data_IF_527257916759
#
_entry.id   IF_527257916759
#
_cell.length_a   1.000
_cell.length_b   1.000
_cell.length_c   1.000
_cell.angle_alpha   90.00
_cell.angle_beta   90.00
_cell.angle_gamma   90.00
#
_symmetry.space_group_name_H-M   'P 1'
#
loop_
_entity.id
_entity.type
_entity.pdbx_description
1 polymer ?
#
# COMPACT_ATOMS: atom_id res chain seq x y z
N UNK A 1 -45.24 11.50 -1.19
CA UNK A 1 -44.37 10.49 -1.80
C UNK A 1 -43.34 10.32 -2.11
N UNK A 2 -42.41 9.19 -1.93
CA UNK A 2 -40.46 9.80 -1.31
C UNK A 2 -40.45 9.06 -3.11
N UNK A 3 -40.10 9.40 -3.98
CA UNK A 3 -39.25 8.53 -4.88
C UNK A 3 -37.65 7.99 -5.16
N UNK A 4 -37.84 7.11 -5.32
CA UNK A 4 -36.91 6.10 -5.53
C UNK A 4 -35.45 7.08 -6.07
N UNK A 5 -35.81 7.47 -7.27
CA UNK A 5 -35.03 8.30 -8.02
C UNK A 5 -34.59 9.72 -6.97
N UNK A 6 -35.16 10.52 -6.36
CA UNK A 6 -35.41 11.57 -5.95
C UNK A 6 -34.56 11.67 -4.72
N UNK A 7 -34.73 10.49 -3.83
CA UNK A 7 -33.63 9.66 -3.35
C UNK A 7 -32.18 9.60 -3.38
N UNK A 8 -32.09 9.02 -4.75
CA UNK A 8 -30.96 8.45 -5.42
C UNK A 8 -29.94 9.52 -5.69
N UNK A 9 -30.70 10.55 -6.44
CA UNK A 9 -29.92 11.69 -7.18
C UNK A 9 -29.61 12.35 -6.47
N UNK A 10 -29.77 12.84 -4.75
CA UNK A 10 -29.35 13.59 -4.28
C UNK A 10 -28.26 13.20 -3.08
N UNK A 11 -27.50 11.91 -3.80
CA UNK A 11 -26.69 11.19 -3.13
C UNK A 11 -25.91 11.80 -3.85
N UNK A 12 -25.88 11.73 -5.05
CA UNK A 12 -25.24 12.02 -6.02
C UNK A 12 -24.19 13.36 -6.33
N UNK A 13 -23.26 13.15 -6.88
CA UNK A 13 -22.14 14.51 -6.74
C UNK A 13 -22.27 15.68 -8.20
N UNK A 14 -23.45 16.68 -8.13
CA UNK A 14 -24.04 16.90 -9.06
C UNK A 14 -23.99 18.55 -8.86
N UNK A 15 -24.07 19.61 -9.32
CA UNK A 15 -24.36 20.63 -9.68
C UNK A 15 -25.36 21.32 -8.66
N UNK A 16 -25.55 22.28 -7.82
CA UNK A 16 -26.81 22.94 -7.20
C UNK A 16 -27.81 23.52 -8.45
N UNK A 17 -27.04 24.07 -9.50
CA UNK A 17 -27.78 23.84 -10.88
C UNK A 17 -28.85 22.91 -11.35
N UNK A 18 -28.31 21.31 -11.27
CA UNK A 18 -28.36 20.30 -12.06
C UNK A 18 -29.39 19.96 -10.51
N UNK A 19 -29.12 20.26 -10.01
CA UNK A 19 -30.34 19.69 -8.33
C UNK A 19 -31.67 20.31 -8.27
N UNK A 20 -31.42 21.67 -8.56
CA UNK A 20 -32.78 22.43 -8.84
C UNK A 20 -33.25 22.02 -9.83
N UNK A 21 -32.73 21.60 -10.98
CA UNK A 21 -33.85 20.95 -12.31
C UNK A 21 -34.50 19.90 -11.65
N UNK A 22 -33.98 18.59 -11.31
CA UNK A 22 -34.02 17.54 -10.75
C UNK A 22 -35.22 17.80 -9.33
N UNK A 23 -35.59 18.57 -8.79
CA UNK A 23 -36.40 19.36 -7.65
C UNK A 23 -37.67 19.67 -8.55
N UNK A 24 -37.57 20.21 -9.13
CA UNK A 24 -38.61 21.44 -10.66
C UNK A 24 -39.38 19.48 -10.72
N UNK A 25 -38.61 18.72 -11.51
CA UNK A 25 -38.44 17.61 -11.67
C UNK A 25 -39.71 16.58 -10.93
N UNK A 26 -39.02 16.60 -10.06
CA UNK A 26 -40.21 15.71 -8.64
C UNK A 26 -41.26 16.53 -8.58
N UNK A 27 -41.21 18.25 -8.66
CA UNK A 27 -42.56 18.68 -8.24
C UNK A 27 -43.52 18.71 -9.91
N UNK A 28 -43.11 18.77 -10.65
CA UNK A 28 -43.88 18.23 -11.93
C UNK A 28 -44.67 17.36 -12.02
N UNK A 29 -43.86 16.13 -11.08
CA UNK A 29 -43.65 14.80 -11.66
C UNK A 29 -45.51 14.36 -10.89
N UNK A 30 -44.89 15.22 -9.06
CA UNK A 30 -46.06 14.81 -8.47
C UNK A 30 -47.48 15.63 -8.65
N UNK A 31 -47.62 16.90 -9.44
CA UNK A 31 -49.03 16.84 -10.17
C UNK A 31 -49.33 16.78 -11.17
N UNK A 32 -48.67 15.56 -11.64
CA UNK A 32 -49.13 15.16 -13.02
C UNK A 32 -48.68 15.55 -14.43
N UNK A 33 -47.45 16.94 -13.89
CA UNK A 33 -47.57 17.76 -15.38
C UNK A 33 -45.79 17.11 -15.86
N UNK A 34 -46.50 15.48 -16.66
CA UNK A 34 -45.26 14.67 -16.88
C UNK A 34 -44.31 14.99 -18.17
N UNK A 35 -45.06 15.65 -18.94
CA UNK A 35 -44.26 16.56 -19.50
C UNK A 35 -42.92 17.54 -19.37
N UNK A 36 -43.97 18.24 -18.11
CA UNK A 36 -42.72 19.13 -17.87
C UNK A 36 -41.45 18.36 -16.65
N UNK A 37 -42.20 17.58 -16.26
CA UNK A 37 -41.18 16.72 -15.41
C UNK A 37 -40.30 16.08 -16.09
N UNK A 38 -40.44 15.42 -17.21
CA UNK A 38 -39.16 14.66 -18.42
C UNK A 38 -38.44 15.94 -18.67
N UNK A 39 -39.03 16.91 -19.27
CA UNK A 39 -38.10 18.12 -20.11
C UNK A 39 -36.90 18.86 -18.63
N UNK A 40 -37.50 18.96 -17.31
CA UNK A 40 -36.66 19.04 -16.31
C UNK A 40 -35.79 18.33 -15.80
N UNK A 41 -36.00 16.71 -16.11
CA UNK A 41 -35.48 15.77 -15.71
C UNK A 41 -34.17 15.94 -16.85
N UNK A 42 -34.35 15.98 -18.34
CA UNK A 42 -33.41 15.84 -19.02
C UNK A 42 -32.44 16.76 -19.08
N UNK A 43 -33.30 18.16 -18.80
CA UNK A 43 -31.87 18.78 -18.27
C UNK A 43 -30.94 19.08 -17.75
N UNK A 44 -31.24 18.52 -16.06
CA UNK A 44 -30.86 18.46 -15.16
C UNK A 44 -29.62 17.31 -15.80
N UNK A 45 -30.05 16.47 -16.56
CA UNK A 45 -28.59 15.38 -16.66
C UNK A 45 -28.04 16.62 -17.62
N UNK A 46 -28.74 16.83 -18.52
CA UNK A 46 -27.49 17.88 -19.79
C UNK A 46 -26.57 18.75 -19.25
N UNK A 47 -26.99 19.37 -17.96
CA UNK A 47 -26.66 20.11 -16.89
C UNK A 47 -25.60 19.16 -16.15
N UNK A 48 -25.55 17.90 -16.07
CA UNK A 48 -24.29 17.41 -15.12
C UNK A 48 -23.29 16.67 -15.89
N UNK A 49 -23.84 16.49 -17.54
CA UNK A 49 -22.86 16.27 -18.59
C UNK A 49 -22.15 17.72 -19.39
N UNK A 50 -22.68 18.92 -18.74
CA UNK A 50 -21.92 19.89 -19.02
C UNK A 50 -20.89 20.29 -18.31
N UNK A 51 -21.06 20.20 -17.22
CA UNK A 51 -20.71 20.55 -15.67
C UNK A 51 -19.19 19.27 -15.60
N UNK A 52 -19.53 18.13 -15.93
CA UNK A 52 -18.46 17.29 -16.26
C UNK A 52 -17.15 17.93 -17.58
N UNK A 53 -17.78 18.15 -18.70
CA UNK A 53 -17.00 18.75 -20.02
C UNK A 53 -16.24 20.10 -19.50
N UNK A 54 -16.92 20.58 -17.94
CA UNK A 54 -16.54 21.93 -18.26
C UNK A 54 -15.27 21.45 -16.79
N UNK A 55 -15.53 20.64 -15.99
CA UNK A 55 -14.53 20.12 -15.49
C UNK A 55 -13.31 19.13 -15.47
N UNK A 56 -13.77 18.75 -16.59
CA UNK A 56 -13.27 17.86 -17.36
C UNK A 56 -11.40 18.34 -17.67
N UNK A 57 -10.25 17.60 -17.93
CA UNK A 57 -9.12 17.96 -19.20
C UNK A 57 -9.43 17.99 -20.43
N UNK A 58 -8.43 18.06 -21.39
CA UNK A 58 -8.72 17.45 -22.47
C UNK A 58 -9.03 16.21 -23.17
N UNK A 59 -10.03 15.70 -23.99
CA UNK A 59 -9.97 14.44 -24.20
C UNK A 59 -8.34 13.96 -25.34
N UNK A 60 -8.00 12.93 -25.03
CA UNK A 60 -7.01 12.45 -26.08
C UNK A 60 -7.44 12.43 -27.15
N UNK A 61 -8.82 12.10 -27.61
CA UNK A 61 -9.10 12.34 -29.23
C UNK A 61 -9.62 13.62 -29.94
N UNK A 62 -9.22 14.35 -29.51
CA UNK A 62 -9.56 15.86 -29.33
C UNK A 62 -8.59 17.16 -29.54
N UNK A 63 -8.33 17.54 -30.25
CA UNK A 63 -7.29 18.43 -30.26
C UNK A 63 -7.40 19.92 -29.27
N UNK A 64 -6.80 20.63 -28.92
CA UNK A 64 -6.52 21.64 -27.94
C UNK A 64 -7.27 22.23 -28.56
N UNK A 65 -7.19 23.10 -29.65
CA UNK A 65 -8.17 24.06 -30.50
C UNK A 65 -9.70 23.77 -30.56
N UNK A 66 -9.82 22.80 -31.11
CA UNK A 66 -11.21 21.99 -30.72
C UNK A 66 -11.79 21.71 -29.53
N UNK A 67 -11.36 21.85 -28.42
CA UNK A 67 -11.15 21.46 -27.25
C UNK A 67 -11.67 22.55 -26.80
N UNK A 68 -10.99 24.27 -26.59
CA UNK A 68 -11.33 25.15 -26.19
C UNK A 68 -12.15 25.59 -26.85
N UNK A 69 -12.88 25.78 -28.40
CA UNK A 69 -14.38 25.94 -28.74
C UNK A 69 -15.05 25.25 -28.30
N UNK A 70 -14.96 23.72 -27.57
CA UNK A 70 -16.01 22.72 -26.89
C UNK A 70 -16.34 23.64 -25.59
N UNK A 71 -15.10 24.10 -24.98
CA UNK A 71 -15.47 24.74 -23.34
C UNK A 71 -16.08 26.34 -23.71
N UNK A 72 -16.01 26.95 -24.79
CA UNK A 72 -16.08 28.18 -25.15
C UNK A 72 -18.18 27.89 -24.98
N UNK A 73 -17.94 27.13 -26.31
CA UNK A 73 -19.37 27.04 -26.51
C UNK A 73 -20.68 26.05 -25.31
N UNK A 74 -19.88 25.66 -24.47
CA UNK A 74 -20.27 25.22 -23.39
C UNK A 74 -20.89 26.84 -22.20
N UNK A 75 -19.94 27.73 -22.15
CA UNK A 75 -20.39 29.12 -21.73
C UNK A 75 -21.34 29.41 -22.38
N UNK A 76 -22.01 29.25 -23.56
CA UNK A 76 -22.84 30.33 -24.26
C UNK A 76 -24.49 29.31 -24.05
N UNK A 77 -25.36 30.20 -23.67
CA UNK A 77 -26.96 30.12 -22.78
C UNK A 77 -27.74 29.17 -24.40
N UNK A 78 -27.39 29.79 -25.31
CA UNK A 78 -27.66 29.23 -26.56
C UNK A 78 -27.39 28.21 -27.17
N UNK A 79 -26.22 27.55 -27.18
CA UNK A 79 -25.61 26.20 -27.84
C UNK A 79 -25.14 25.44 -26.59
N UNK A 80 -24.93 25.83 -25.94
CA UNK A 80 -24.56 24.76 -24.84
C UNK A 80 -25.34 23.17 -24.61
N UNK A 81 -26.89 23.23 -24.91
CA UNK A 81 -27.04 22.23 -24.72
C UNK A 81 -26.86 21.27 -26.03
N UNK A 82 -26.45 22.02 -26.79
CA UNK A 82 -26.61 21.32 -28.21
C UNK A 82 -25.09 20.97 -28.22
N UNK A 83 -24.16 21.51 -27.70
CA UNK A 83 -22.51 20.94 -28.09
C UNK A 83 -22.48 19.71 -26.53
N UNK A 84 -23.42 19.75 -25.85
CA UNK A 84 -23.43 18.59 -25.21
C UNK A 84 -23.58 17.42 -25.18
N UNK A 85 -24.98 17.58 -26.79
CA UNK A 85 -25.68 16.61 -27.28
C UNK A 85 -24.15 15.99 -28.09
N UNK A 86 -24.28 17.26 -29.40
CA UNK A 86 -22.79 16.82 -30.14
C UNK A 86 -21.66 16.09 -29.37
N UNK A 87 -21.15 16.36 -28.62
CA UNK A 87 -19.84 15.11 -27.42
C UNK A 87 -20.14 15.00 -27.53
N UNK A 88 -21.11 13.93 -27.16
CA UNK A 88 -22.25 12.13 -26.74
C UNK A 88 -22.27 11.13 -28.40
N UNK A 89 -22.26 12.53 -29.29
CA UNK A 89 -22.14 11.52 -30.44
C UNK A 89 -21.41 11.55 -31.37
N UNK A 90 -20.35 12.10 -31.76
CA UNK A 90 -18.60 12.85 -32.15
C UNK A 90 -18.32 11.08 -31.85
N UNK A 91 -17.88 10.29 -33.14
CA UNK A 91 -16.77 9.33 -33.16
C UNK A 91 -15.82 9.40 -33.77
N UNK A 92 -14.58 8.92 -33.41
CA UNK A 92 -13.37 8.82 -33.89
C UNK A 92 -13.40 8.12 -35.18
N UNK A 93 -13.19 8.45 -36.54
CA UNK A 93 -13.16 7.76 -38.05
C UNK A 93 -12.25 6.49 -38.07
N UNK A 94 -11.49 6.04 -37.03
CA UNK A 94 -10.36 5.23 -37.39
C UNK A 94 -10.88 4.06 -36.50
N UNK A 95 -11.27 4.78 -35.03
CA UNK A 95 -11.73 3.42 -34.07
C UNK A 95 -13.12 3.57 -33.86
N UNK A 96 -13.78 4.23 -34.07
CA UNK A 96 -15.58 4.27 -33.96
C UNK A 96 -15.84 4.65 -32.49
N UNK A 97 -14.78 4.84 -31.89
CA UNK A 97 -14.81 5.18 -30.63
C UNK A 97 -15.75 6.70 -30.60
N UNK A 98 -16.19 6.94 -29.35
CA UNK A 98 -16.63 8.15 -28.60
C UNK A 98 -15.58 9.40 -28.72
N UNK A 99 -14.84 10.62 -29.13
CA UNK A 99 -14.11 11.31 -28.70
C UNK A 99 -14.21 11.61 -27.56
N UNK A 100 -15.27 12.09 -26.92
CA UNK A 100 -15.14 13.02 -25.93
C UNK A 100 -15.92 12.18 -24.16
N UNK A 101 -16.40 10.65 -25.05
CA UNK A 101 -16.40 9.86 -23.41
C UNK A 101 -16.64 9.00 -24.00
N UNK A 102 -16.58 8.19 -22.29
CA UNK A 102 -15.93 6.18 -22.71
C UNK A 102 -17.46 5.69 -22.65
N UNK A 103 -18.35 6.03 -23.68
CA UNK A 103 -19.66 5.11 -24.03
C UNK A 103 -19.66 4.39 -24.97
N UNK A 104 -20.78 3.64 -24.73
CA UNK A 104 -20.64 2.52 -25.67
C UNK A 104 -21.78 3.15 -27.36
N UNK A 105 -21.38 2.14 -28.15
CA UNK A 105 -22.41 2.85 -29.47
C UNK A 105 -24.05 2.69 -29.10
N UNK A 106 -24.33 1.80 -28.03
CA UNK A 106 -25.41 1.42 -27.68
C UNK A 106 -26.19 2.82 -27.13
N UNK A 107 -25.30 3.09 -25.91
CA UNK A 107 -25.68 4.23 -25.32
C UNK A 107 -25.90 5.38 -26.23
N UNK A 108 -25.07 5.68 -27.00
CA UNK A 108 -25.04 6.80 -28.12
C UNK A 108 -26.42 6.72 -28.54
N UNK A 109 -26.99 5.62 -28.72
CA UNK A 109 -28.41 5.19 -29.71
C UNK A 109 -29.78 5.99 -28.61
N UNK A 110 -29.36 5.40 -27.46
CA UNK A 110 -30.46 5.71 -26.20
C UNK A 110 -29.85 7.04 -25.94
N UNK A 111 -29.35 7.85 -25.89
CA UNK A 111 -29.09 9.43 -25.58
C UNK A 111 -29.90 10.31 -26.86
N UNK A 112 -30.00 9.51 -27.81
CA UNK A 112 -30.92 9.76 -29.08
C UNK A 112 -32.36 9.71 -29.13
N UNK A 113 -32.23 8.42 -28.54
CA UNK A 113 -33.75 8.32 -28.16
C UNK A 113 -34.40 9.37 -27.08
N UNK A 114 -33.68 9.83 -26.25
CA UNK A 114 -34.23 10.28 -24.83
C UNK A 114 -34.31 12.22 -25.62
N UNK A 115 -33.37 12.41 -26.47
CA UNK A 115 -33.33 13.61 -27.54
C UNK A 115 -34.98 13.99 -27.97
N UNK A 116 -34.68 12.59 -28.83
CA UNK A 116 -36.59 12.88 -29.47
C UNK A 116 -37.42 12.79 -28.49
N UNK A 117 -37.41 12.10 -27.39
CA UNK A 117 -38.90 12.36 -26.14
C UNK A 117 -38.90 13.67 -25.76
N UNK A 118 -37.35 14.29 -25.88
CA UNK A 118 -37.38 15.31 -25.07
C UNK A 118 -38.14 16.82 -25.85
N UNK A 119 -38.17 16.91 -27.32
CA UNK A 119 -38.37 17.28 -28.60
C UNK A 119 -40.00 16.52 -28.45
N UNK A 120 -40.51 15.71 -28.20
CA UNK A 120 -41.70 15.30 -28.58
C UNK A 120 -42.55 16.31 -27.15
N UNK A 121 -42.00 16.42 -25.92
CA UNK A 121 -42.43 16.87 -24.76
C UNK A 121 -42.41 18.90 -25.28
N UNK A 122 -41.51 19.03 -25.63
CA UNK A 122 -41.35 20.82 -25.88
C UNK A 122 -42.35 20.93 -26.89
N UNK A 123 -42.81 20.21 -27.84
CA UNK A 123 -43.47 20.78 -29.70
C UNK A 123 -44.72 20.02 -29.34
N UNK A 124 -44.96 19.25 -27.94
CA UNK A 124 -46.55 19.35 -27.76
C UNK A 124 -47.02 17.96 -29.13
N UNK A 125 -45.98 17.37 -29.71
CA UNK A 125 -46.52 16.27 -30.94
C UNK A 125 -47.31 15.26 -30.47
N UNK A 126 -48.68 14.40 -31.20
CA UNK A 126 -49.71 13.85 -30.53
C UNK A 126 -49.03 12.32 -29.98
N UNK A 127 -48.25 12.75 -29.50
CA UNK A 127 -47.47 11.45 -28.67
C UNK A 127 -47.97 11.81 -26.99
N UNK A 128 -48.57 10.88 -26.38
CA UNK A 128 -48.73 10.74 -25.23
C UNK A 128 -47.47 10.21 -23.95
N UNK A 129 -47.27 11.40 -23.25
CA UNK A 129 -45.78 11.29 -22.52
C UNK A 129 -46.95 11.52 -21.09
N UNK A 130 -46.39 10.08 -20.68
CA UNK A 130 -47.03 9.62 -18.94
C UNK A 130 -46.06 9.58 -18.22
N UNK A 131 -46.31 9.07 -16.72
CA UNK A 131 -45.80 8.83 -15.81
C UNK A 131 -44.28 7.81 -15.95
N UNK A 132 -44.78 6.90 -16.77
CA UNK A 132 -43.51 5.85 -17.19
C UNK A 132 -42.43 6.20 -17.91
N UNK A 133 -42.97 7.31 -19.14
CA UNK A 133 -41.46 7.79 -19.94
C UNK A 133 -40.73 8.31 -19.24
N UNK A 134 -41.46 9.00 -17.43
CA UNK A 134 -40.16 9.76 -16.61
C UNK A 134 -39.52 8.29 -15.86
N UNK A 135 -39.92 7.95 -15.73
CA UNK A 135 -39.55 6.97 -14.67
C UNK A 135 -39.13 5.81 -15.58
N UNK A 136 -39.02 5.81 -16.76
CA UNK A 136 -37.85 4.80 -17.88
C UNK A 136 -36.65 6.05 -17.99
N UNK A 137 -37.08 7.10 -17.90
CA UNK A 137 -35.76 7.80 -18.10
C UNK A 137 -35.16 7.66 -16.93
N UNK A 138 -35.86 8.33 -15.66
CA UNK A 138 -35.08 7.81 -14.42
C UNK A 138 -34.33 6.88 -14.13
N UNK A 139 -34.58 5.45 -14.61
CA UNK A 139 -33.61 4.41 -14.58
C UNK A 139 -32.39 4.12 -15.36
N UNK A 140 -33.01 5.43 -16.91
CA UNK A 140 -31.37 5.56 -17.78
C UNK A 140 -30.68 6.23 -16.65
N UNK A 141 -30.78 7.41 -16.19
CA UNK A 141 -29.83 8.10 -15.44
C UNK A 141 -29.51 7.72 -14.51
N UNK A 142 -30.30 6.82 -13.51
CA UNK A 142 -30.07 5.86 -12.54
C UNK A 142 -28.56 4.42 -12.89
N UNK A 143 -28.85 4.02 -14.18
CA UNK A 143 -28.05 3.02 -14.67
C UNK A 143 -26.90 3.29 -15.50
N UNK A 144 -26.83 4.95 -16.11
CA UNK A 144 -25.94 5.25 -16.64
C UNK A 144 -25.22 6.81 -16.39
N UNK A 145 -25.84 7.28 -15.51
CA UNK A 145 -25.23 8.71 -15.20
C UNK A 145 -23.65 8.43 -14.82
N UNK A 146 -23.13 7.99 -13.82
CA UNK A 146 -21.61 7.51 -13.77
C UNK A 146 -20.70 7.09 -14.96
N UNK A 147 -21.51 5.83 -16.36
CA UNK A 147 -20.74 5.92 -17.80
C UNK A 147 -20.16 7.06 -17.98
N UNK A 148 -20.70 8.83 -18.38
CA UNK A 148 -20.73 9.59 -18.76
C UNK A 148 -19.40 9.89 -17.98
N UNK A 149 -17.93 9.30 -18.25
CA UNK A 149 -16.85 9.85 -18.12
C UNK A 149 -16.34 10.15 -19.02
N UNK A 150 -15.44 11.81 -19.07
CA UNK A 150 -14.77 12.40 -20.42
C UNK A 150 -14.04 11.74 -20.68
N UNK A 151 -13.49 11.52 -21.91
CA UNK A 151 -12.34 10.46 -21.95
C UNK A 151 -10.85 11.25 -22.31
N UNK A 152 -10.52 11.30 -20.57
CA UNK A 152 -9.29 10.96 -20.04
C UNK A 152 -9.64 10.04 -18.36
N UNK A 153 -9.72 8.68 -19.28
CA UNK A 153 -10.04 7.66 -18.45
C UNK A 153 -9.15 6.92 -17.79
N UNK A 154 -8.57 5.35 -18.22
CA UNK A 154 -7.68 5.24 -17.34
C UNK A 154 -6.20 5.49 -18.00
N UNK A 155 -6.18 6.03 -18.94
CA UNK A 155 -5.02 6.66 -19.53
C UNK A 155 -5.44 7.96 -18.75
N UNK A 156 -6.13 8.73 -18.65
CA UNK A 156 -6.14 10.37 -18.32
C UNK A 156 -5.73 10.14 -16.87
N UNK A 157 -5.83 8.86 -15.67
CA UNK A 157 -6.13 8.95 -14.42
C UNK A 157 -4.49 8.59 -14.74
N UNK A 158 -3.54 7.52 -15.23
CA UNK A 158 -2.06 7.52 -15.66
C UNK A 158 -1.57 8.07 -15.67
N UNK A 159 -1.52 9.38 -16.79
CA UNK A 159 -1.53 10.65 -16.68
C UNK A 159 -1.21 11.61 -15.88
N UNK A 160 -2.32 11.64 -14.48
CA UNK A 160 -2.19 12.48 -13.64
C UNK A 160 -1.23 11.67 -12.32
N UNK A 161 -1.59 10.59 -12.53
CA UNK A 161 -0.61 9.63 -11.63
C UNK A 161 1.14 10.52 -12.14
N UNK A 162 1.36 10.37 -13.30
CA UNK A 162 2.79 10.52 -13.99
C UNK A 162 3.14 11.95 -13.37
N UNK A 163 2.15 12.77 -13.58
CA UNK A 163 2.37 14.04 -12.97
C UNK A 163 2.29 14.36 -11.23
N UNK A 164 1.66 13.75 -10.97
CA UNK A 164 1.83 13.56 -9.30
C UNK A 164 3.41 13.51 -9.03
N UNK A 165 3.89 12.50 -9.23
CA UNK A 165 4.85 11.58 -9.09
C UNK A 165 6.31 12.71 -9.82
N UNK A 166 6.12 13.76 -10.90
CA UNK A 166 7.00 14.50 -11.61
C UNK A 166 7.17 15.73 -10.63
N UNK A 167 8.32 15.62 -10.15
CA UNK A 167 8.68 16.98 -9.10
C UNK A 167 8.85 18.21 -9.70
N UNK A 168 8.99 18.17 -10.82
CA UNK A 168 8.28 19.45 -11.73
C UNK A 168 7.27 20.28 -11.05
N UNK A 169 6.05 19.47 -11.19
CA UNK A 169 4.68 19.96 -11.51
C UNK A 169 4.18 19.81 -10.08
N UNK A 170 4.65 18.81 -9.29
CA UNK A 170 3.91 18.98 -8.06
C UNK A 170 4.67 18.08 -6.94
N UNK A 171 4.58 18.27 -5.84
CA UNK A 171 5.59 17.74 -4.52
C UNK A 171 5.08 16.51 -4.14
N UNK A 172 5.97 15.01 -4.39
CA UNK A 172 5.66 13.69 -4.89
C UNK A 172 5.15 13.06 -3.29
N UNK A 173 5.49 14.14 -2.48
CA UNK A 173 4.50 13.08 -1.14
C UNK A 173 3.50 14.29 -1.03
N UNK A 174 2.82 15.18 -1.52
CA UNK A 174 2.08 15.92 -1.46
C UNK A 174 0.83 14.29 -1.73
N UNK A 175 -1.03 14.39 -1.15
CA UNK A 175 -1.78 13.67 -0.95
C UNK A 175 -2.21 13.06 -1.88
N UNK A 176 -2.16 12.05 -2.43
CA UNK A 176 -2.55 11.17 -3.23
C UNK A 176 -3.87 10.89 -3.38
N UNK A 177 -4.23 10.80 -2.05
CA UNK A 177 -5.85 10.31 -1.83
C UNK A 177 -7.23 10.53 -3.43
N UNK A 178 -6.66 11.97 -4.12
CA UNK A 178 -7.68 12.07 -4.88
C UNK A 178 -7.46 11.30 -6.09
N UNK A 179 -6.69 10.56 -6.48
CA UNK A 179 -6.08 9.96 -7.39
C UNK A 179 -6.76 8.53 -7.15
N UNK A 180 -6.66 8.00 -6.07
CA UNK A 180 -7.21 7.12 -5.19
C UNK A 180 -8.62 6.26 -5.61
N UNK A 181 -9.30 7.72 -5.01
CA UNK A 181 -10.49 7.83 -5.46
C UNK A 181 -11.17 7.74 -6.77
N UNK A 182 -10.52 7.85 -8.08
CA UNK A 182 -10.93 8.24 -8.76
C UNK A 182 -11.15 6.65 -9.60
N UNK A 183 -10.25 5.82 -9.25
CA UNK A 183 -9.99 4.20 -9.66
C UNK A 183 -10.79 3.28 -10.09
N UNK A 184 -11.73 3.51 -8.83
CA UNK A 184 -13.40 2.34 -8.52
C UNK A 184 -14.23 3.36 -9.98
N UNK A 185 -14.02 5.05 -9.84
CA UNK A 185 -15.38 5.75 -10.74
C UNK A 185 -14.75 5.43 -12.50
N UNK A 186 -12.94 5.03 -12.94
CA UNK A 186 -12.70 4.90 -14.58
C UNK A 186 -12.08 3.55 -14.96
N UNK A 187 -12.43 2.71 -13.70
CA UNK A 187 -12.04 1.38 -13.93
C UNK A 187 -12.95 0.30 -13.24
N UNK A 188 -13.92 -0.99 -13.98
CA UNK A 188 -14.53 -1.77 -13.76
C UNK A 188 -14.01 -2.37 -12.08
N UNK A 189 -14.38 -3.06 -11.00
CA UNK A 189 -13.78 -3.29 -9.99
C UNK A 189 -13.32 -4.76 -10.45
N UNK A 190 -13.37 -5.68 -11.30
CA UNK A 190 -13.16 -6.40 -11.66
C UNK A 190 -11.53 -6.33 -12.58
N UNK A 191 -11.63 -5.19 -13.13
CA UNK A 191 -10.16 -4.55 -13.91
C UNK A 191 -9.16 -4.11 -12.91
N UNK A 192 -9.60 -3.59 -12.03
CA UNK A 192 -8.99 -2.71 -10.94
C UNK A 192 -7.40 -3.69 -10.48
N UNK A 193 -7.54 -4.75 -10.30
CA UNK A 193 -5.98 -6.27 -10.31
C UNK A 193 -4.88 -5.50 -11.25
N UNK A 194 -5.73 -5.35 -12.46
CA UNK A 194 -4.42 -5.92 -13.94
C UNK A 194 -4.47 -4.18 -13.90
N UNK A 195 -5.34 -3.32 -13.84
CA UNK A 195 -4.77 -1.63 -13.07
C UNK A 195 -3.51 -1.52 -12.71
N UNK A 196 -4.30 -2.02 -11.11
CA UNK A 196 -3.15 -1.52 -10.20
C UNK A 196 -1.94 -2.43 -11.13
N UNK A 197 -1.80 -3.32 -11.26
CA UNK A 197 -0.72 -4.06 -12.24
C UNK A 197 0.65 -3.28 -12.95
N UNK A 198 -0.73 -2.62 -13.65
CA UNK A 198 -0.12 -1.41 -14.96
C UNK A 198 0.42 0.10 -14.09
N UNK A 199 0.22 0.08 -12.80
CA UNK A 199 0.31 1.38 -12.57
C UNK A 199 2.15 0.90 -11.47
N UNK A 200 1.86 -0.19 -11.43
CA UNK A 200 3.34 -0.96 -10.41
C UNK A 200 3.77 -0.88 -11.31
N UNK A 201 3.96 -1.53 -12.65
CA UNK A 201 5.10 -1.71 -13.66
C UNK A 201 5.66 -0.76 -14.56
N UNK A 202 4.65 0.42 -14.48
CA UNK A 202 5.27 1.36 -15.69
C UNK A 202 5.19 2.89 -14.39
N UNK A 203 5.10 2.95 -13.99
CA UNK A 203 4.56 4.55 -13.24
C UNK A 203 4.53 4.19 -11.88
N UNK A 204 4.29 4.09 -10.74
CA UNK A 204 4.88 4.06 -9.53
C UNK A 204 5.04 2.68 -9.06
N UNK A 205 6.51 2.04 -8.80
CA UNK A 205 6.75 1.01 -8.45
C UNK A 205 7.55 1.03 -7.27
N UNK A 206 7.75 -0.27 -6.41
CA UNK A 206 8.34 -0.49 -5.21
C UNK A 206 9.21 -1.40 -5.14
N UNK A 207 9.78 -1.36 -6.57
CA UNK A 207 11.25 -2.27 -6.51
C UNK A 207 12.14 -1.45 -6.08
N UNK A 208 13.12 -1.86 -5.62
CA UNK A 208 14.54 -2.05 -5.66
C UNK A 208 14.94 -0.36 -5.33
N UNK A 209 14.81 -0.24 -3.57
CA UNK A 209 14.73 0.90 -2.94
C UNK A 209 13.98 2.48 -3.39
N UNK A 210 12.20 2.28 -2.97
CA UNK A 210 11.48 2.74 -3.89
C UNK A 210 11.41 4.66 -3.27
N UNK A 211 11.31 5.21 -3.61
CA UNK A 211 10.95 6.52 -3.15
C UNK A 211 9.59 6.89 -2.01
N UNK A 212 10.00 7.24 -1.20
CA UNK A 212 8.73 7.79 0.05
C UNK A 212 7.68 8.01 -0.20
N UNK A 213 8.01 8.83 -1.25
CA UNK A 213 6.21 9.29 -2.47
C UNK A 213 5.20 7.73 -2.67
N UNK A 214 6.16 6.58 -3.20
CA UNK A 214 5.90 5.49 -4.26
C UNK A 214 5.52 4.90 -2.58
N UNK A 215 6.15 4.84 -1.38
CA UNK A 215 5.50 3.92 -0.37
C UNK A 215 4.53 4.53 -0.12
N UNK A 216 4.11 6.11 0.24
CA UNK A 216 3.24 6.55 0.56
C UNK A 216 2.06 5.92 -0.58
N UNK A 217 2.05 6.00 -1.16
CA UNK A 217 0.71 5.90 -2.61
C UNK A 217 0.41 4.52 -2.44
N UNK A 218 1.10 3.35 -2.29
CA UNK A 218 1.09 2.37 -2.63
C UNK A 218 0.35 1.64 -0.99
N UNK A 219 0.16 2.52 0.38
CA UNK A 219 0.07 2.17 2.07
C UNK A 219 -1.83 2.72 1.70
N UNK A 220 -1.42 3.69 1.03
CA UNK A 220 -2.87 4.62 1.06
C UNK A 220 -4.26 3.60 -0.28
N UNK A 221 -3.12 3.02 -1.08
CA UNK A 221 -4.09 1.81 -1.83
C UNK A 221 -4.73 0.81 -1.17
N UNK A 222 -3.32 0.35 -0.03
CA UNK A 222 -3.46 -1.55 0.51
C UNK A 222 -4.88 -0.84 1.59
N UNK A 223 -3.98 0.26 2.31
CA UNK A 223 -5.77 0.77 3.58
C UNK A 223 -6.64 1.57 3.23
N UNK A 224 -6.93 1.60 1.68
CA UNK A 224 -8.17 1.73 1.38
C UNK A 224 -9.73 2.01 2.03
N UNK A 225 -10.00 2.87 2.20
CA UNK A 225 -11.33 2.54 3.04
C UNK A 225 -12.66 1.95 1.90
N UNK A 226 -12.21 2.24 0.35
CA UNK A 226 -13.13 1.44 -0.17
C UNK A 226 -12.14 0.09 -0.65
N UNK A 227 -13.72 -1.19 -0.20
CA UNK A 227 -13.44 -2.53 -0.21
C UNK A 227 -13.55 -2.74 -1.61
N UNK A 228 -13.38 -2.32 -2.60
CA UNK A 228 -12.93 -2.50 -4.30
C UNK A 228 -11.44 -2.54 -4.41
N UNK A 229 -11.01 -1.10 -3.85
CA UNK A 229 -9.57 -1.28 -4.21
C UNK A 229 -8.75 -1.76 -3.22
N UNK A 230 -9.16 -1.87 -2.11
CA UNK A 230 -8.09 -2.62 -0.66
C UNK A 230 -8.36 -4.43 -1.26
N UNK A 231 -9.29 -4.71 -1.62
CA UNK A 231 -9.47 -6.16 -1.90
C UNK A 231 -8.69 -5.93 -3.25
N UNK A 232 -9.34 -5.63 -4.70
CA UNK A 232 -8.01 -5.21 -5.33
C UNK A 232 -6.85 -5.69 -5.41
N UNK A 233 -6.06 -4.94 -4.63
CA UNK A 233 -4.86 -4.51 -3.91
C UNK A 233 -4.57 -5.74 -3.57
N UNK A 234 -5.64 -6.71 -2.61
CA UNK A 234 -4.89 -7.91 -2.41
C UNK A 234 -4.64 -9.13 -2.86
N UNK A 235 -5.59 -9.02 -4.15
CA UNK A 235 -5.88 -9.86 -5.27
C UNK A 235 -3.96 -9.66 -6.23
N UNK A 236 -4.03 -8.07 -6.92
CA UNK A 236 -2.72 -7.68 -7.70
C UNK A 236 -1.69 -8.28 -6.97
N UNK A 237 -1.45 -7.75 -5.40
CA UNK A 237 -0.13 -8.27 -4.75
C UNK A 237 0.36 -9.88 -4.74
N UNK A 238 -1.05 -10.63 -4.65
CA UNK A 238 -0.89 -12.25 -4.88
C UNK A 238 -1.03 -12.62 -6.15
N UNK A 239 -1.05 -12.40 -7.33
CA UNK A 239 -1.10 -12.17 -8.63
C UNK A 239 0.61 -13.16 -9.04
N UNK A 240 1.70 -12.31 -8.55
CA UNK A 240 3.05 -12.77 -8.91
C UNK A 240 3.80 -12.53 -7.56
N UNK A 241 5.07 -13.62 -7.36
CA UNK A 241 5.87 -13.77 -6.38
C UNK A 241 6.74 -12.75 -5.87
N UNK A 242 7.25 -11.81 -7.48
CA UNK A 242 7.96 -10.85 -7.57
C UNK A 242 7.30 -9.26 -6.73
N UNK A 243 5.98 -9.49 -7.03
CA UNK A 243 5.11 -8.38 -6.33
C UNK A 243 5.07 -8.78 -4.97
N UNK A 244 4.62 -9.87 -4.55
CA UNK A 244 4.61 -10.34 -3.45
C UNK A 244 5.64 -10.09 -2.31
N UNK A 245 6.73 -10.07 -2.90
CA UNK A 245 8.00 -9.79 -1.98
C UNK A 245 8.21 -8.42 -2.14
N UNK A 246 8.12 -7.48 -2.80
CA UNK A 246 8.44 -6.43 -2.81
C UNK A 246 6.96 -5.32 -1.68
N UNK A 247 6.11 -5.70 -1.72
CA UNK A 247 5.26 -5.71 -1.08
C UNK A 247 5.01 -6.16 0.22
N UNK A 248 5.67 -7.19 0.74
CA UNK A 248 5.66 -6.99 2.35
C UNK A 248 6.51 -6.51 2.90
N UNK A 249 7.63 -5.94 2.28
CA UNK A 249 9.09 -5.59 2.68
C UNK A 249 8.24 -4.19 3.03
N UNK A 250 8.18 -3.56 2.44
CA UNK A 250 7.40 -2.15 2.83
C UNK A 250 6.08 -2.36 3.94
N UNK A 251 5.11 -3.45 3.70
CA UNK A 251 3.91 -3.45 4.31
C UNK A 251 4.00 -5.05 5.44
N UNK A 252 4.89 -5.34 5.95
CA UNK A 252 4.54 -6.77 6.82
C UNK A 252 3.29 -6.77 7.43
N UNK A 253 2.77 -6.24 8.07
CA UNK A 253 1.38 -6.53 8.48
C UNK A 253 0.46 -6.90 7.32
N UNK A 254 0.41 -6.93 6.14
CA UNK A 254 -0.72 -7.36 5.42
C UNK A 254 -0.08 -8.52 4.99
N UNK A 255 0.89 -9.42 5.21
CA UNK A 255 1.32 -11.00 5.34
C UNK A 255 0.53 -11.86 6.16
N UNK A 256 -0.23 -11.26 6.99
CA UNK A 256 -1.52 -12.12 7.71
C UNK A 256 -2.72 -12.33 6.45
N UNK A 257 -3.13 -11.10 6.12
CA UNK A 257 -4.31 -11.42 5.22
C UNK A 257 -3.45 -11.67 3.80
N UNK A 258 -2.73 -12.09 3.34
CA UNK A 258 -1.99 -12.43 1.79
C UNK A 258 -1.79 -13.97 1.88
N UNK A 259 -1.43 -14.48 3.26
CA UNK A 259 -1.35 -16.11 3.46
C UNK A 259 -1.95 -16.53 3.05
N UNK A 260 -3.50 -16.84 3.41
CA UNK A 260 -4.87 -17.26 2.58
C UNK A 260 -4.99 -17.86 1.28
N UNK A 261 -3.71 -16.68 0.66
CA UNK A 261 -3.87 -16.71 -1.00
C UNK A 261 -2.69 -16.85 -1.55
N UNK A 262 -1.65 -17.03 -0.30
CA UNK A 262 -0.37 -17.27 -1.11
C UNK A 262 1.08 -18.07 -0.43
N UNK A 263 -0.13 -19.37 0.21
CA UNK A 263 0.76 -20.04 0.97
C UNK A 263 2.45 -20.53 0.14
N UNK A 264 1.95 -20.79 -1.08
CA UNK A 264 3.36 -21.26 -1.63
C UNK A 264 4.61 -20.14 -1.49
N UNK A 265 4.05 -18.85 -1.80
CA UNK A 265 5.08 -17.49 -1.49
C UNK A 265 5.46 -17.44 -0.46
N UNK A 266 4.54 -17.84 1.06
CA UNK A 266 5.06 -17.23 2.39
C UNK A 266 5.95 -18.74 2.35
N UNK A 267 5.70 -19.56 1.93
CA UNK A 267 6.60 -20.94 2.15
C UNK A 267 8.29 -20.48 1.03
N UNK A 268 8.11 -19.73 0.39
CA UNK A 268 9.49 -19.31 -0.67
C UNK A 268 10.11 -18.25 0.30
N UNK A 269 9.30 -17.39 1.02
CA UNK A 269 9.64 -16.43 1.50
C UNK A 269 10.39 -16.57 2.86
N UNK A 270 10.07 -17.71 3.55
CA UNK A 270 10.88 -18.01 4.66
C UNK A 270 11.66 -19.16 4.65
N UNK A 271 11.80 -20.27 3.11
CA UNK A 271 12.96 -20.88 2.99
C UNK A 271 14.24 -20.50 2.54
N UNK A 272 13.59 -19.32 1.12
CA UNK A 272 14.77 -18.16 0.74
C UNK A 272 15.19 -16.97 0.69
N UNK A 273 13.55 -16.51 0.60
CA UNK A 273 14.01 -15.21 0.27
C UNK A 273 14.64 -14.25 1.25
N UNK A 274 13.84 -14.80 2.54
CA UNK A 274 14.01 -13.19 3.60
C UNK A 274 15.58 -13.94 4.50
N UNK A 275 16.06 -14.74 3.55
CA UNK A 275 17.51 -14.65 3.89
C UNK A 275 18.73 -14.46 2.95
N UNK A 276 18.15 -13.69 2.18
CA UNK A 276 18.82 -12.95 0.82
C UNK A 276 19.48 -11.71 1.66
N UNK A 277 20.35 -11.12 0.93
CA UNK A 277 21.27 -10.03 1.44
C UNK A 277 20.07 -8.77 1.63
N UNK A 278 19.30 -8.63 0.23
CA UNK A 278 18.46 -7.46 0.43
C UNK A 278 17.28 -7.80 1.38
N UNK A 279 16.49 -8.33 2.01
CA UNK A 279 16.05 -8.85 3.25
C UNK A 279 16.39 -8.82 4.37
N UNK A 280 17.75 -9.48 4.68
CA UNK A 280 18.42 -9.45 6.17
C UNK A 280 18.75 -7.54 6.34
N UNK A 281 19.05 -6.96 5.44
CA UNK A 281 19.18 -5.49 4.99
C UNK A 281 17.95 -4.43 5.00
N UNK A 282 16.86 -4.98 5.04
CA UNK A 282 15.23 -4.18 5.21
C UNK A 282 15.25 -4.20 6.60
N UNK A 283 14.72 -2.91 6.73
CA UNK A 283 14.24 -2.25 8.20
C UNK A 283 13.12 -3.10 8.91
N UNK A 284 12.27 -3.22 8.10
CA UNK A 284 11.01 -4.33 8.32
C UNK A 284 11.73 -5.82 8.68
N UNK A 285 12.84 -6.73 8.78
CA UNK A 285 13.43 -7.41 8.80
C UNK A 285 12.49 -8.30 9.61
N UNK A 286 12.72 -8.22 11.08
CA UNK A 286 12.65 -8.71 12.04
C UNK A 286 10.69 -8.28 12.53
N UNK A 287 10.22 -7.32 11.78
CA UNK A 287 8.83 -7.52 11.83
C UNK A 287 8.53 -8.48 11.29
N UNK A 288 8.73 -8.65 9.80
CA UNK A 288 8.06 -9.93 8.81
C UNK A 288 8.81 -11.44 9.26
N UNK A 289 10.11 -11.67 10.65
CA UNK A 289 10.38 -12.90 11.32
C UNK A 289 8.94 -12.75 12.45
N UNK A 290 9.14 -11.78 13.31
CA UNK A 290 7.76 -11.97 13.99
C UNK A 290 6.33 -12.09 13.86
N UNK A 291 6.32 -11.59 12.96
CA UNK A 291 5.30 -12.17 12.25
C UNK A 291 4.69 -13.33 12.08
N UNK A 292 5.56 -14.30 11.09
CA UNK A 292 6.03 -15.82 10.84
C UNK A 292 5.71 -16.55 12.34
N UNK A 293 6.75 -15.86 13.10
CA UNK A 293 6.75 -16.92 14.58
C UNK A 293 5.37 -16.83 15.06
N UNK A 294 4.73 -15.59 15.51
CA UNK A 294 3.57 -15.25 16.31
C UNK A 294 2.25 -15.77 15.23
N UNK A 295 2.12 -15.75 14.14
CA UNK A 295 0.82 -16.23 13.46
C UNK A 295 1.36 -18.01 12.84
N UNK A 296 2.68 -18.52 13.40
CA UNK A 296 3.06 -19.99 12.97
C UNK A 296 2.96 -20.43 11.65
N UNK A 297 3.22 -19.45 10.51
CA UNK A 297 3.55 -19.67 9.64
C UNK A 297 4.68 -20.70 9.16
N UNK A 298 5.13 -21.04 9.79
CA UNK A 298 6.68 -22.00 9.41
C UNK A 298 5.59 -23.12 10.55
N UNK A 299 6.17 -24.40 9.72
CA UNK A 299 5.30 -25.57 10.19
C UNK A 299 6.47 -26.07 11.80
N UNK A 300 6.22 -26.57 12.10
CA UNK A 300 6.88 -27.41 13.50
C UNK A 300 7.66 -28.27 12.65
N UNK A 301 7.74 -29.08 12.37
CA UNK A 301 8.92 -29.55 11.34
C UNK A 301 10.00 -28.66 10.85
N UNK A 302 9.66 -27.47 10.34
CA UNK A 302 10.89 -26.53 9.78
C UNK A 302 11.50 -25.56 10.67
N UNK A 303 10.79 -25.38 11.97
CA UNK A 303 10.66 -24.29 12.88
C UNK A 303 12.53 -24.06 13.17
N UNK A 304 13.00 -25.29 13.97
CA UNK A 304 13.91 -25.62 14.12
C UNK A 304 15.64 -25.02 13.18
N UNK A 305 15.39 -25.78 11.87
CA UNK A 305 15.89 -24.94 10.47
C UNK A 305 15.85 -23.46 10.25
N UNK A 306 14.10 -23.27 10.56
CA UNK A 306 14.40 -21.66 10.39
C UNK A 306 15.24 -20.84 11.49
N UNK A 307 15.04 -21.19 12.81
CA UNK A 307 15.77 -20.38 13.66
C UNK A 307 17.15 -20.42 14.09
N UNK A 308 17.17 -21.84 13.32
CA UNK A 308 19.20 -21.80 13.20
C UNK A 308 19.85 -21.06 12.31
N UNK A 309 19.00 -20.47 11.40
CA UNK A 309 19.39 -18.93 9.94
C UNK A 309 19.09 -18.72 10.80
N UNK A 310 17.93 -17.78 11.40
CA UNK A 310 17.92 -16.67 11.96
C UNK A 310 19.02 -16.37 12.74
N UNK A 311 19.59 -17.07 13.97
CA UNK A 311 20.62 -16.76 14.31
C UNK A 311 21.82 -16.43 13.67
N UNK A 312 22.48 -16.59 12.32
CA UNK A 312 23.09 -15.78 11.87
C UNK A 312 22.67 -14.78 11.47
N UNK A 313 21.62 -14.14 11.31
CA UNK A 313 21.49 -12.78 11.07
C UNK A 313 21.51 -11.89 11.62
N UNK A 314 21.72 -12.13 13.32
CA UNK A 314 21.90 -11.06 13.90
C UNK A 314 23.46 -10.34 14.06
N UNK A 315 23.14 -8.89 13.33
CA UNK A 315 24.69 -8.39 13.13
C UNK A 315 24.02 -6.93 14.10
N UNK A 316 25.28 -6.48 13.70
CA UNK A 316 25.79 -4.37 13.87
C UNK A 316 23.98 -3.58 13.36
N UNK A 317 24.29 -3.63 12.46
CA UNK A 317 23.34 -2.86 11.64
C UNK A 317 21.91 -3.35 11.51
N UNK A 318 21.25 -4.48 12.41
CA UNK A 318 19.89 -5.40 12.42
C UNK A 318 20.12 -5.97 13.43
N UNK A 319 20.04 -5.62 14.37
CA UNK A 319 19.82 -6.55 15.88
C UNK A 319 18.17 -5.65 16.23
N UNK A 320 17.54 -7.71 16.64
CA UNK A 320 15.84 -7.39 17.06
C UNK A 320 15.80 -5.78 18.32
N UNK A 321 14.86 -5.17 18.22
CA UNK A 321 14.36 -3.84 19.61
C UNK A 321 13.90 -5.20 20.15
N UNK A 322 13.95 -4.52 21.44
CA UNK A 322 13.08 -4.79 22.67
C UNK A 322 11.91 -5.73 22.44
N UNK A 323 10.95 -5.27 21.91
CA UNK A 323 9.81 -5.68 21.35
C UNK A 323 9.69 -6.85 20.73
N UNK A 324 11.19 -6.97 19.23
CA UNK A 324 10.83 -8.03 18.85
C UNK A 324 11.87 -9.11 19.70
N UNK A 325 12.42 -8.92 20.73
CA UNK A 325 13.63 -9.68 21.71
C UNK A 325 12.29 -10.47 22.79
N UNK A 326 11.44 -10.19 22.77
CA UNK A 326 10.26 -10.47 23.82
C UNK A 326 9.53 -11.19 22.61
N UNK A 327 9.49 -11.58 21.54
CA UNK A 327 8.73 -12.80 20.77
C UNK A 327 9.94 -14.13 20.61
N UNK A 328 11.24 -13.56 20.35
CA UNK A 328 12.64 -14.19 20.32
C UNK A 328 12.88 -14.51 21.72
N UNK A 329 12.44 -14.60 22.83
CA UNK A 329 12.87 -15.19 23.94
C UNK A 329 12.03 -16.74 24.07
N UNK A 330 10.71 -16.70 23.18
CA UNK A 330 9.46 -17.49 23.54
C UNK A 330 10.10 -18.74 22.77
N UNK A 331 10.94 -18.44 21.71
CA UNK A 331 11.50 -19.51 20.54
C UNK A 331 13.45 -20.36 20.99
N UNK A 332 13.74 -21.18 20.42
CA UNK A 332 14.53 -21.54 20.74
C UNK A 332 16.27 -21.07 20.34
N UNK A 333 16.11 -19.55 19.50
CA UNK A 333 17.19 -18.76 18.87
C UNK A 333 18.25 -18.84 20.00
N UNK A 334 17.77 -18.59 21.50
CA UNK A 334 19.45 -18.34 22.16
C UNK A 334 19.77 -19.77 22.68
N UNK A 335 19.31 -20.66 22.66
CA UNK A 335 19.86 -22.00 23.08
C UNK A 335 20.60 -22.65 21.77
N UNK A 336 20.29 -21.96 20.30
CA UNK A 336 20.93 -21.75 19.14
C UNK A 336 22.11 -21.35 19.14
N UNK A 337 21.91 -19.99 19.72
CA UNK A 337 22.92 -18.92 19.54
C UNK A 337 24.42 -19.60 20.50
N UNK A 338 23.87 -19.73 21.82
CA UNK A 338 24.74 -20.99 23.05
C UNK A 338 25.81 -21.58 22.36
N UNK A 339 24.61 -22.52 21.67
CA UNK A 339 25.09 -24.19 21.40
C UNK A 339 26.30 -23.53 20.16
N UNK A 340 26.21 -22.24 19.25
CA UNK A 340 26.96 -22.05 18.46
C UNK A 340 28.40 -21.20 18.50
N UNK A 341 28.23 -20.59 19.49
CA UNK A 341 28.93 -19.64 20.18
C UNK A 341 30.47 -19.97 21.15
N UNK A 342 29.37 -20.10 21.99
CA UNK A 342 30.07 -21.13 23.53
C UNK A 342 29.89 -22.03 23.61
N UNK A 343 29.32 -22.94 23.41
CA UNK A 343 29.52 -24.57 23.57
C UNK A 343 30.47 -25.45 22.37
N UNK A 344 30.55 -24.85 21.44
CA UNK A 344 31.36 -24.82 20.41
C UNK A 344 32.69 -25.36 20.60
N UNK A 345 33.13 -23.96 21.00
CA UNK A 345 34.61 -24.31 21.23
C UNK A 345 35.49 -23.29 20.14
N UNK A 346 34.50 -22.82 19.40
CA UNK A 346 34.86 -21.92 18.24
C UNK A 346 35.86 -20.72 18.60
N UNK A 347 34.86 -19.42 19.77
CA UNK A 347 35.97 -19.34 20.04
C UNK A 347 37.21 -18.71 20.57
N UNK A 348 37.67 -20.11 20.90
CA UNK A 348 38.87 -20.42 21.22
C UNK A 348 39.81 -21.82 20.97
N UNK A 349 39.22 -21.41 19.12
CA UNK A 349 39.89 -22.63 18.22
C UNK A 349 41.38 -21.69 17.86
N UNK A 350 42.23 -22.36 17.99
CA UNK A 350 43.72 -21.77 18.06
C UNK A 350 43.55 -21.48 16.14
N UNK A 351 44.30 -19.78 16.23
CA UNK A 351 44.37 -19.30 14.97
C UNK A 351 43.09 -18.54 14.13
N UNK A 352 42.06 -19.20 14.66
CA UNK A 352 40.43 -18.16 13.79
C UNK A 352 39.82 -17.90 15.24
N UNK A 353 39.70 -18.10 16.05
CA UNK A 353 39.18 -17.93 17.50
C UNK A 353 38.83 -16.14 17.58
N UNK A 354 40.12 -15.54 17.37
CA UNK A 354 39.87 -13.77 17.75
C UNK A 354 38.94 -13.48 16.39
N UNK A 355 39.05 -13.50 15.39
CA UNK A 355 38.67 -13.10 13.71
C UNK A 355 36.96 -13.67 14.24
N UNK A 356 37.01 -15.25 14.43
CA UNK A 356 35.39 -15.18 15.31
C UNK A 356 34.97 -14.50 16.09
N UNK A 357 35.20 -14.11 17.04
CA UNK A 357 34.63 -13.18 18.40
C UNK A 357 34.27 -11.76 17.80
N UNK A 358 35.75 -11.03 17.02
CA UNK A 358 35.39 -10.04 16.41
C UNK A 358 34.07 -10.33 15.18
N UNK A 359 34.13 -10.79 14.75
CA UNK A 359 33.03 -11.35 13.68
C UNK A 359 31.91 -11.80 14.37
N UNK A 360 31.34 -11.78 14.95
CA UNK A 360 30.09 -12.70 15.94
C UNK A 360 30.17 -11.64 17.03
N UNK A 361 30.98 -10.90 17.33
CA UNK A 361 30.75 -9.28 18.58
C UNK A 361 29.55 -9.28 18.98
N UNK A 362 28.48 -8.82 17.75
CA UNK A 362 27.24 -8.21 18.24
C UNK A 362 26.23 -9.48 18.63
N UNK A 363 26.33 -10.84 17.87
CA UNK A 363 25.89 -11.56 18.56
C UNK A 363 26.07 -11.99 20.18
N UNK A 364 27.85 -12.13 20.08
CA UNK A 364 27.96 -12.34 21.43
C UNK A 364 27.20 -11.64 22.41
N UNK A 365 27.35 -10.19 22.19
CA UNK A 365 26.58 -8.76 23.15
C UNK A 365 25.42 -9.03 23.02
N UNK A 366 24.83 -9.37 21.98
CA UNK A 366 23.07 -9.32 21.87
C UNK A 366 23.04 -10.62 23.04
N UNK A 367 23.37 -11.28 22.87
CA UNK A 367 23.02 -12.99 23.61
C UNK A 367 23.22 -12.59 25.23
N UNK A 368 24.78 -11.79 25.67
CA UNK A 368 24.50 -11.46 27.10
C UNK A 368 23.98 -10.65 27.65
N UNK A 369 23.24 -9.73 26.53
CA UNK A 369 22.05 -8.52 27.06
C UNK A 369 20.74 -9.26 27.63
N UNK A 370 20.77 -10.44 27.35
CA UNK A 370 19.21 -11.30 27.16
C UNK A 370 18.90 -12.38 27.64
N UNK A 371 20.45 -12.97 28.08
CA UNK A 371 20.42 -14.33 28.69
C UNK A 371 21.29 -14.17 29.85
N UNK A 372 20.46 -15.03 30.87
CA UNK A 372 21.06 -14.94 32.21
C UNK A 372 22.83 -15.84 32.48
N UNK A 373 23.60 -15.39 32.35
CA UNK A 373 24.90 -16.63 32.41
C UNK A 373 25.03 -17.37 33.25
N UNK A 374 25.39 -18.45 32.42
CA UNK A 374 26.06 -19.91 32.94
C UNK A 374 27.30 -19.76 32.99
N UNK A 375 27.85 -21.04 33.75
CA UNK A 375 29.50 -21.92 33.87
C UNK A 375 30.01 -22.01 32.61
N UNK A 376 28.74 -22.36 31.29
CA UNK A 376 29.85 -22.70 30.36
C UNK A 376 29.82 -21.18 29.42
N UNK A 377 29.15 -20.17 29.82
CA UNK A 377 29.29 -18.92 28.57
C UNK A 377 30.49 -18.13 29.33
N UNK A 378 30.42 -18.51 30.90
CA UNK A 378 31.80 -18.08 31.68
C UNK A 378 32.83 -18.51 31.80
N UNK A 379 32.60 -19.80 31.22
CA UNK A 379 34.56 -20.47 30.85
C UNK A 379 35.07 -20.24 29.80
N UNK A 380 34.20 -20.00 28.77
CA UNK A 380 34.39 -19.63 27.28
C UNK A 380 35.21 -18.72 26.95
N UNK A 381 34.16 -17.38 27.46
CA UNK A 381 34.97 -16.31 27.77
C UNK A 381 35.92 -16.23 28.33
N UNK A 382 36.25 -16.47 29.66
CA UNK A 382 37.45 -16.14 30.52
C UNK A 382 38.24 -17.17 30.02
N UNK A 383 38.73 -18.13 28.92
CA UNK A 383 39.62 -18.32 28.34
C UNK A 383 40.01 -17.74 27.10
N UNK A 384 39.14 -17.08 26.16
CA UNK A 384 39.17 -16.29 25.17
C UNK A 384 40.17 -14.96 25.75
N UNK A 385 39.66 -14.18 27.01
CA UNK A 385 40.43 -13.07 27.41
C UNK A 385 41.65 -13.18 28.20
N UNK A 386 42.17 -14.60 28.51
CA UNK A 386 43.74 -15.00 28.18
C UNK A 386 44.23 -14.33 27.90
N UNK A 387 44.20 -14.40 26.22
CA UNK A 387 45.24 -13.66 25.20
C UNK A 387 44.85 -12.75 24.19
N UNK A 388 43.53 -12.69 24.18
CA UNK A 388 42.60 -11.89 23.37
C UNK A 388 42.88 -10.15 24.18
N UNK A 389 43.61 -9.09 23.94
CA UNK A 389 43.68 -8.32 23.96
C UNK A 389 43.55 -7.18 23.54
N UNK A 390 42.99 -7.22 22.22
CA UNK A 390 43.00 -6.17 21.29
C UNK A 390 41.53 -6.55 20.42
N UNK A 391 40.81 -5.51 20.23
CA UNK A 391 39.87 -5.77 18.73
C UNK A 391 38.54 -5.45 19.06
N UNK A 392 37.68 -5.30 18.10
CA UNK A 392 36.11 -4.67 18.03
C UNK A 392 35.44 -5.24 19.60
N UNK A 393 35.54 -6.43 19.45
CA UNK A 393 34.81 -7.26 20.32
C UNK A 393 35.45 -6.96 21.97
N UNK A 394 36.84 -6.85 22.09
CA UNK A 394 37.03 -6.25 23.37
C UNK A 394 36.69 -4.98 23.73
N UNK A 395 36.67 -4.25 22.30
CA UNK A 395 35.82 -3.08 22.76
C UNK A 395 34.46 -2.85 23.69
N UNK A 396 33.76 -3.98 22.56
CA UNK A 396 32.91 -4.32 22.71
C UNK A 396 32.50 -4.56 24.56
N UNK A 397 33.13 -5.36 24.50
CA UNK A 397 33.05 -5.92 25.78
C UNK A 397 33.60 -5.11 27.37
N UNK A 398 34.40 -4.10 27.55
CA UNK A 398 34.34 -3.05 27.80
C UNK A 398 33.38 -2.15 28.17
N UNK A 399 33.39 -1.75 27.29
CA UNK A 399 31.89 -1.03 27.43
C UNK A 399 30.85 -1.27 27.89
N UNK A 400 30.53 -3.14 27.01
CA UNK A 400 29.11 -3.86 28.10
C UNK A 400 29.02 -4.14 29.09
N UNK A 401 30.96 -4.23 29.59
CA UNK A 401 30.95 -4.14 31.49
C UNK A 401 30.63 -3.16 31.96
N UNK A 402 30.99 -1.63 31.65
CA UNK A 402 30.96 -0.07 32.07
C UNK A 402 29.15 -0.33 32.02
N UNK A 403 29.01 -0.24 30.95
CA UNK A 403 27.06 -0.29 30.75
C UNK A 403 26.29 -0.91 31.64
N UNK A 404 26.85 -2.08 31.88
CA UNK A 404 26.16 -3.26 32.60
C UNK A 404 27.02 -3.71 34.24
N UNK A 405 27.14 -2.81 35.11
CA UNK A 405 28.24 -3.27 35.91
C UNK A 405 27.27 -4.38 36.84
N UNK A 406 26.18 -5.32 36.94
CA UNK A 406 25.47 -6.23 37.21
C UNK A 406 26.23 -7.45 36.41
N UNK A 407 26.76 -7.36 35.19
CA UNK A 407 27.22 -8.42 34.16
C UNK A 407 28.35 -8.56 34.98
N UNK A 408 29.65 -7.79 35.34
CA UNK A 408 30.68 -8.44 35.69
C UNK A 408 30.58 -9.24 37.29
N UNK A 409 29.26 -8.54 38.01
CA UNK A 409 29.45 -8.99 39.44
C UNK A 409 28.75 -10.69 39.25
N UNK A 410 27.93 -10.80 38.45
CA UNK A 410 27.40 -12.50 38.01
C UNK A 410 28.35 -12.91 37.63
N UNK A 411 28.85 -12.17 36.76
CA UNK A 411 30.42 -13.03 36.11
C UNK A 411 30.90 -13.63 37.25
N UNK A 412 32.02 -13.07 37.88
CA UNK A 412 32.53 -13.11 38.91
C UNK A 412 32.02 -14.18 40.00
N UNK A 413 30.55 -13.99 40.40
CA UNK A 413 30.09 -14.88 41.38
C UNK A 413 30.29 -16.48 40.73
N UNK A 414 29.49 -16.86 39.19
CA UNK A 414 29.61 -17.54 38.79
C UNK A 414 31.22 -18.49 38.64
N UNK A 415 31.85 -17.48 38.10
CA UNK A 415 33.60 -17.80 38.22
C UNK A 415 33.63 -18.50 39.76
N UNK A 416 33.40 -18.05 40.71
CA UNK A 416 33.73 -18.42 42.13
C UNK A 416 33.20 -19.45 42.54
N UNK A 417 32.05 -20.08 41.91
CA UNK A 417 31.21 -21.04 42.38
C UNK A 417 31.48 -22.17 41.86
N UNK A 418 32.09 -21.87 40.41
CA UNK A 418 32.46 -22.73 39.42
C UNK A 418 33.98 -23.08 40.17
N UNK A 419 34.60 -22.73 40.58
CA UNK A 419 36.18 -22.75 40.57
C UNK A 419 36.92 -22.44 39.31
N UNK A 420 36.31 -21.38 38.57
CA UNK A 420 37.18 -21.09 37.50
C UNK A 420 37.90 -19.95 37.66
N UNK A 421 39.27 -19.66 37.75
CA UNK A 421 40.38 -19.11 37.79
C UNK A 421 40.23 -17.72 36.73
N UNK A 422 39.32 -16.61 37.26
CA UNK A 422 39.45 -15.26 36.51
C UNK A 422 40.92 -15.05 35.49
N UNK A 423 40.96 -14.05 34.67
CA UNK A 423 41.68 -13.59 33.83
C UNK A 423 41.76 -12.13 34.69
N UNK A 424 42.84 -11.63 34.23
CA UNK A 424 42.76 -10.01 34.63
C UNK A 424 41.70 -8.94 34.02
N UNK A 425 41.38 -9.58 33.12
CA UNK A 425 40.25 -8.44 32.38
C UNK A 425 39.28 -8.51 33.08
N UNK A 426 39.26 -9.57 33.49
CA UNK A 426 37.51 -9.81 34.19
C UNK A 426 37.38 -9.74 36.00
N UNK A 427 39.12 -9.73 36.32
CA UNK A 427 39.30 -9.65 37.67
C UNK A 427 39.36 -8.02 38.17
N UNK A 428 39.92 -7.23 37.48
CA UNK A 428 40.11 -6.07 38.46
C UNK A 428 39.15 -5.14 38.77
N UNK A 429 38.87 -4.36 39.76
CA UNK A 429 37.60 -3.77 40.22
C UNK A 429 37.90 -2.69 39.08
N UNK A 430 37.09 -2.42 38.47
CA UNK A 430 37.01 -0.95 37.85
C UNK A 430 36.65 0.32 38.81
N UNK A 431 37.07 0.06 39.81
CA UNK A 431 36.63 1.59 40.93
C UNK A 431 37.99 1.97 41.01
N UNK A 432 39.36 1.78 40.17
CA UNK A 432 40.38 2.97 40.64
C UNK A 432 41.07 3.21 39.53
N UNK A 433 40.66 4.29 38.59
CA UNK A 433 40.50 5.41 37.97
C UNK A 433 40.14 6.91 37.73
N UNK A 434 39.19 7.03 38.34
CA UNK A 434 38.44 8.63 39.04
C UNK A 434 39.17 9.45 39.73
N UNK A 435 40.36 8.58 40.38
CA UNK A 435 41.24 9.58 41.12
C UNK A 435 42.93 9.65 40.52
N UNK A 436 42.93 10.17 39.62
CA UNK A 436 44.08 11.02 39.36
C UNK A 436 44.01 11.33 38.12
N UNK A 437 43.51 12.65 37.22
CA UNK A 437 43.86 13.60 36.79
C UNK A 437 43.19 14.85 36.59
#
# INVERSE_FOLDING_TARGET
MNLHFETWIKKQNISEDSSRLFDESFLCYRVGAYRAAFLMSYLGFMKCLKDRLLNSDKPDLVDEKRWDTVKQSLNDEDVWENTVITTTQESDRATSQNKYYLISSDLKKEIEYWKIKRNECAHAKNTIIGYSHVDMFWLFIESNLMKFVVNGGKEGLLARIDKHFNSLYVDPRSDASYLIKDIPLVVKPSEIPEFLKEIYDNHVSLHSNPEESSELFWRQIIHSTDLNVSNAALEFISSDEGVFFDFITHFPNKLIELNSHTDEFVRVLWKKRLFSRFYISNDNFWEIVCILLTHRFIPISDLEFFISRLAGCISVFRLPNEDHTKILKQTNLFSIIKKQLFESGKLNKSGIGYNTANNESHRIIYYLENVALDDVVVSELNELFKTFKFGSFFEMMEQHIEDNPRFITDFREIAKNNDIVLVEFFAEDIETEMQES
#
